data_IF_651685908199
#
_entry.id   IF_651685908199
#
_cell.length_a   1.000
_cell.length_b   1.000
_cell.length_c   1.000
_cell.angle_alpha   90.00
_cell.angle_beta   90.00
_cell.angle_gamma   90.00
#
_symmetry.space_group_name_H-M   'P 1'
#
loop_
_entity.id
_entity.type
_entity.pdbx_description
1 polymer ?
#
# COMPACT_ATOMS: atom_id res chain seq x y z
N UNK A 1 -0.89 -40.94 -2.83
CA UNK A 1 -1.61 -40.07 -1.75
C UNK A 1 -2.34 -39.26 -2.33
N UNK A 2 -3.41 -38.70 -2.09
CA UNK A 2 -3.76 -37.49 -2.17
C UNK A 2 -3.39 -36.33 -1.25
N UNK A 3 -2.46 -35.28 -1.68
CA UNK A 3 -2.08 -34.18 -1.21
C UNK A 3 -3.13 -33.30 -1.04
N UNK A 4 -3.02 -33.26 0.49
CA UNK A 4 -4.65 -32.44 1.22
C UNK A 4 -4.10 -30.99 0.59
N UNK A 5 -5.06 -30.51 -0.13
CA UNK A 5 -4.80 -29.13 -0.41
C UNK A 5 -5.17 -28.25 0.82
N UNK A 6 -3.67 -27.71 0.97
CA UNK A 6 -3.34 -26.67 2.24
C UNK A 6 -4.51 -25.61 1.57
N UNK A 7 -5.33 -25.36 3.07
CA UNK A 7 -6.32 -24.13 2.81
C UNK A 7 -5.39 -22.77 2.60
N UNK A 8 -5.52 -22.04 1.67
CA UNK A 8 -4.84 -20.74 1.69
C UNK A 8 -5.06 -19.65 2.82
N UNK A 9 -3.88 -18.71 3.22
CA UNK A 9 -3.65 -17.69 4.08
C UNK A 9 -5.11 -16.98 4.28
N UNK A 10 -5.55 -16.65 2.98
CA UNK A 10 -6.40 -15.61 2.58
C UNK A 10 -8.14 -16.51 2.98
N UNK A 11 -7.65 -17.86 2.65
CA UNK A 11 -9.70 -18.32 3.41
C UNK A 11 -9.31 -18.89 5.25
N UNK A 12 -7.89 -19.16 5.11
CA UNK A 12 -7.95 -18.88 6.67
C UNK A 12 -8.57 -17.59 7.75
N UNK A 13 -7.97 -17.15 6.85
CA UNK A 13 -7.79 -15.14 7.63
C UNK A 13 -9.78 -14.95 7.32
N UNK A 14 -10.23 -15.26 6.44
CA UNK A 14 -11.92 -15.37 5.80
C UNK A 14 -12.63 -16.22 6.88
N UNK A 15 -11.59 -17.38 7.20
CA UNK A 15 -12.87 -18.38 8.08
C UNK A 15 -12.97 -17.57 9.54
N UNK A 16 -11.47 -16.90 9.73
CA UNK A 16 -10.97 -16.21 11.07
C UNK A 16 -12.03 -15.08 11.57
N UNK A 17 -12.58 -14.51 10.59
CA UNK A 17 -12.87 -13.25 10.54
C UNK A 17 -14.66 -13.74 10.54
N UNK A 18 -15.35 -14.71 10.18
CA UNK A 18 -16.87 -15.66 10.28
C UNK A 18 -16.66 -16.09 11.50
N UNK A 19 -15.99 -16.03 12.19
CA UNK A 19 -15.79 -16.97 13.61
C UNK A 19 -15.53 -16.11 14.57
N UNK A 20 -14.48 -14.62 14.26
CA UNK A 20 -14.67 -13.55 14.90
C UNK A 20 -15.90 -12.85 15.19
N UNK A 21 -16.87 -12.49 14.23
CA UNK A 21 -18.18 -12.36 13.87
C UNK A 21 -18.66 -13.51 14.94
N UNK A 22 -18.81 -14.42 14.74
CA UNK A 22 -20.25 -15.33 16.00
C UNK A 22 -19.39 -15.30 17.03
N UNK A 23 -18.30 -15.49 17.28
CA UNK A 23 -18.05 -15.20 18.73
C UNK A 23 -18.37 -14.22 19.69
N UNK A 24 -18.37 -12.81 18.44
CA UNK A 24 -17.97 -11.56 19.02
C UNK A 24 -19.47 -11.57 20.11
N UNK A 25 -20.61 -12.02 18.80
CA UNK A 25 -21.97 -11.93 18.52
C UNK A 25 -22.45 -12.31 19.83
N UNK A 26 -21.94 -14.16 20.20
CA UNK A 26 -22.20 -14.90 21.14
C UNK A 26 -21.30 -14.82 23.00
N UNK A 27 -20.75 -13.49 22.64
CA UNK A 27 -20.13 -12.52 23.95
C UNK A 27 -20.39 -11.09 24.25
N UNK A 28 -22.07 -10.68 23.67
CA UNK A 28 -22.33 -9.54 23.29
C UNK A 28 -23.12 -9.63 24.85
N UNK A 29 -22.85 -8.76 25.75
CA UNK A 29 -23.42 -9.25 27.76
C UNK A 29 -22.05 -9.55 28.08
N UNK A 30 -21.04 -10.25 28.02
CA UNK A 30 -19.42 -10.65 28.57
C UNK A 30 -18.33 -10.48 27.74
N UNK A 31 -18.42 -8.75 27.05
CA UNK A 31 -17.04 -7.88 26.73
C UNK A 31 -16.03 -8.12 26.85
N UNK A 32 -16.01 -7.88 28.67
CA UNK A 32 -15.21 -7.76 29.77
C UNK A 32 -14.44 -9.29 29.57
N UNK A 33 -14.86 -10.01 29.39
CA UNK A 33 -14.14 -11.50 29.38
C UNK A 33 -13.11 -11.32 27.71
N UNK A 34 -13.78 -10.79 26.30
CA UNK A 34 -13.51 -10.99 25.13
C UNK A 34 -12.15 -10.10 25.26
N UNK A 35 -12.62 -8.97 26.00
CA UNK A 35 -10.79 -8.05 26.59
C UNK A 35 -10.23 -8.42 27.24
N UNK A 36 -10.22 -9.03 28.05
CA UNK A 36 -9.44 -9.39 29.30
C UNK A 36 -8.42 -11.06 28.78
N UNK A 37 -9.12 -11.93 28.16
CA UNK A 37 -8.39 -13.09 27.60
C UNK A 37 -8.37 -13.09 26.23
N UNK A 38 -8.97 -12.48 25.15
CA UNK A 38 -8.88 -12.71 23.68
C UNK A 38 -8.13 -11.34 22.79
N UNK A 39 -8.16 -10.15 23.72
CA UNK A 39 -7.72 -9.05 23.03
C UNK A 39 -6.08 -8.90 23.31
N UNK A 40 -5.33 -9.83 24.12
CA UNK A 40 -3.98 -9.09 24.31
C UNK A 40 -3.13 -10.44 23.40
N UNK A 41 -4.02 -11.01 22.71
CA UNK A 41 -3.37 -12.30 21.88
C UNK A 41 -3.27 -11.54 20.32
N UNK A 42 -4.42 -10.64 19.91
CA UNK A 42 -4.48 -9.89 18.88
C UNK A 42 -3.70 -8.35 19.29
N UNK A 43 -3.49 -7.88 20.75
CA UNK A 43 -2.12 -6.72 20.64
C UNK A 43 -0.95 -7.58 20.51
N UNK A 44 -0.82 -8.95 20.62
CA UNK A 44 0.54 -9.30 20.19
C UNK A 44 1.06 -9.67 18.98
N UNK A 45 -0.54 -9.55 18.03
CA UNK A 45 -0.20 -9.40 16.44
C UNK A 45 -0.05 -7.85 16.25
N UNK A 46 -0.36 -7.23 16.69
CA UNK A 46 -0.46 -5.59 16.51
C UNK A 46 1.25 -5.26 16.72
N UNK A 47 1.63 -6.09 18.00
CA UNK A 47 3.08 -5.59 18.07
C UNK A 47 4.48 -6.17 17.30
N UNK A 48 3.89 -6.84 16.46
CA UNK A 48 4.54 -7.66 15.88
C UNK A 48 4.40 -6.72 14.46
N UNK A 49 3.17 -6.68 14.03
CA UNK A 49 2.98 -5.42 13.00
C UNK A 49 4.22 -4.53 13.26
N UNK A 50 3.88 -3.75 14.47
CA UNK A 50 4.57 -2.71 14.61
C UNK A 50 6.08 -2.62 14.89
N UNK A 51 6.18 -3.72 14.72
CA UNK A 51 8.15 -3.86 15.29
C UNK A 51 8.79 -4.29 13.80
N UNK A 52 7.57 -4.73 12.83
CA UNK A 52 8.43 -4.64 10.92
C UNK A 52 8.95 -3.61 10.84
N UNK A 53 7.74 -2.62 10.91
CA UNK A 53 7.42 -0.99 9.99
C UNK A 53 8.73 -0.94 9.79
N UNK A 54 9.23 -0.24 10.78
CA UNK A 54 10.71 0.37 10.49
C UNK A 54 11.72 -0.05 10.17
N UNK A 55 11.90 -1.17 10.13
CA UNK A 55 13.17 -1.89 9.13
C UNK A 55 12.76 -2.05 7.73
N UNK A 56 11.11 -2.92 7.69
CA UNK A 56 10.77 -2.67 5.87
C UNK A 56 10.92 -1.66 5.22
N UNK A 57 10.16 -0.42 6.02
CA UNK A 57 10.21 1.42 5.58
C UNK A 57 11.81 1.68 5.06
N UNK A 58 12.91 1.39 5.78
CA UNK A 58 13.91 1.34 5.53
C UNK A 58 14.51 0.96 4.25
N UNK A 59 14.43 -0.30 4.98
CA UNK A 59 15.41 -1.07 3.74
C UNK A 59 14.75 -1.27 2.00
N UNK A 60 13.87 -1.75 2.54
CA UNK A 60 12.38 -1.75 1.36
C UNK A 60 12.87 -0.96 0.31
N UNK A 61 12.36 0.58 1.09
CA UNK A 61 12.66 1.99 0.02
C UNK A 61 14.27 2.42 -0.59
N UNK A 62 15.59 1.87 0.33
CA UNK A 62 16.90 1.71 -0.02
C UNK A 62 16.88 0.43 -1.19
N UNK A 63 16.31 -0.90 -0.98
CA UNK A 63 16.66 -1.41 -1.79
C UNK A 63 16.26 -1.04 -3.44
N UNK A 64 14.75 -0.28 -3.18
CA UNK A 64 13.90 0.12 -4.17
C UNK A 64 14.49 1.04 -4.99
N UNK A 65 15.20 2.08 -4.06
CA UNK A 65 16.22 3.51 -5.09
C UNK A 65 17.60 2.66 -5.49
N UNK A 66 18.24 1.04 -4.68
CA UNK A 66 19.17 1.10 -5.26
C UNK A 66 19.19 0.23 -6.45
N UNK A 67 18.04 -0.29 -6.81
CA UNK A 67 17.27 -1.23 -7.94
C UNK A 67 16.97 0.10 -9.01
N UNK A 68 17.24 1.47 -8.79
CA UNK A 68 17.22 2.45 -10.00
C UNK A 68 18.33 2.72 -10.35
N UNK A 69 19.54 2.24 -10.16
CA UNK A 69 20.97 2.29 -10.61
C UNK A 69 20.39 1.91 -12.06
N UNK A 70 19.84 1.12 -12.60
CA UNK A 70 19.87 0.89 -14.00
C UNK A 70 18.79 1.66 -14.60
N UNK A 71 18.24 2.41 -13.88
CA UNK A 71 17.66 3.83 -14.50
C UNK A 71 18.63 4.78 -15.29
N UNK A 72 19.87 4.83 -14.72
CA UNK A 72 20.91 6.15 -15.64
C UNK A 72 21.26 4.80 -16.74
N UNK A 73 21.52 3.85 -17.02
CA UNK A 73 21.59 3.24 -17.99
C UNK A 73 20.47 3.20 -19.37
N UNK A 74 19.06 3.20 -18.43
CA UNK A 74 18.04 3.12 -19.70
C UNK A 74 17.97 4.87 -19.95
N UNK A 75 18.34 5.68 -18.77
CA UNK A 75 18.41 7.54 -19.54
C UNK A 75 16.41 7.46 -19.06
N UNK A 76 15.85 8.51 -20.51
CA UNK A 76 14.85 8.82 -20.28
C UNK A 76 13.59 7.93 -19.99
N UNK A 77 13.64 6.92 -19.94
CA UNK A 77 12.82 5.97 -19.56
C UNK A 77 12.31 5.63 -18.19
N UNK A 78 13.65 5.57 -17.34
CA UNK A 78 13.61 5.35 -16.20
C UNK A 78 13.10 6.62 -15.69
N UNK A 79 13.12 7.97 -15.51
CA UNK A 79 13.09 9.12 -15.45
C UNK A 79 11.26 9.41 -15.33
N UNK A 80 10.74 8.76 -16.79
CA UNK A 80 9.53 8.99 -17.18
C UNK A 80 8.43 8.39 -16.14
N UNK A 81 8.63 7.00 -16.30
CA UNK A 81 8.82 5.58 -15.43
C UNK A 81 8.12 5.93 -14.28
N UNK A 82 9.44 6.57 -13.21
CA UNK A 82 9.35 7.36 -11.94
C UNK A 82 8.41 8.43 -11.81
N UNK A 83 8.24 9.36 -12.94
CA UNK A 83 7.34 10.93 -12.37
C UNK A 83 6.20 10.27 -13.04
N UNK A 84 5.73 9.17 -13.61
CA UNK A 84 4.52 8.59 -13.77
C UNK A 84 4.02 8.14 -12.44
N UNK A 85 4.65 7.17 -11.86
CA UNK A 85 4.22 5.98 -10.82
C UNK A 85 3.99 7.40 -9.49
N UNK A 86 4.55 8.10 -9.29
CA UNK A 86 4.97 9.70 -8.02
C UNK A 86 3.33 9.88 -8.34
N UNK A 87 3.34 10.55 -9.55
CA UNK A 87 2.16 11.42 -10.20
C UNK A 87 0.96 10.42 -9.98
N UNK A 88 0.68 9.25 -10.88
CA UNK A 88 -0.92 8.56 -10.27
C UNK A 88 -0.63 8.21 -8.71
N UNK A 89 0.43 8.22 -8.46
CA UNK A 89 -0.22 7.37 -7.08
C UNK A 89 -0.70 9.02 -6.01
N UNK A 90 0.07 9.94 -5.95
CA UNK A 90 -0.35 11.14 -5.19
C UNK A 90 -1.87 11.29 -5.65
N UNK A 91 -2.44 10.90 -6.94
CA UNK A 91 -3.83 11.22 -7.56
C UNK A 91 -4.51 10.29 -6.53
N UNK A 92 -3.85 8.87 -6.64
CA UNK A 92 -4.70 7.68 -5.82
C UNK A 92 -5.08 7.80 -4.51
N UNK A 93 -3.78 8.28 -4.00
CA UNK A 93 -4.31 8.88 -2.46
C UNK A 93 -4.90 9.93 -2.27
N UNK A 94 -5.03 11.19 -3.15
CA UNK A 94 -5.98 12.05 -2.83
C UNK A 94 -7.84 11.48 -3.06
N UNK A 95 -7.61 10.59 -4.00
CA UNK A 95 -8.84 10.25 -4.49
C UNK A 95 -9.52 9.27 -3.29
N UNK A 96 -8.58 8.83 -2.53
CA UNK A 96 -8.82 7.75 -1.04
C UNK A 96 -9.31 8.79 0.03
N UNK A 97 -8.64 9.80 0.01
CA UNK A 97 -9.13 10.71 0.91
C UNK A 97 -10.05 11.74 1.01
N UNK A 98 -10.27 11.82 -0.37
CA UNK A 98 -11.77 12.31 -0.90
C UNK A 98 -12.61 11.72 -1.07
N UNK A 99 -12.55 10.43 -1.21
CA UNK A 99 -13.60 9.32 -1.13
C UNK A 99 -13.73 8.83 0.44
N UNK A 100 -13.18 8.83 0.99
CA UNK A 100 -13.26 8.63 2.67
C UNK A 100 -13.67 9.71 3.37
N UNK A 101 -13.63 10.98 2.90
CA UNK A 101 -14.30 11.97 3.39
C UNK A 101 -16.42 12.39 3.04
N UNK A 102 -16.16 11.82 2.05
CA UNK A 102 -17.53 11.84 1.24
C UNK A 102 -18.14 11.20 1.76
N UNK A 103 -17.61 9.67 2.32
CA UNK A 103 -18.65 8.90 2.97
C UNK A 103 -18.50 8.77 4.32
N UNK A 104 -17.77 9.95 4.99
CA UNK A 104 -16.91 9.73 6.90
C UNK A 104 -18.70 9.80 7.74
N UNK A 105 -19.54 9.96 6.81
CA UNK A 105 -20.92 10.26 7.54
C UNK A 105 -21.76 9.07 7.75
N UNK A 106 -21.19 8.27 7.26
CA UNK A 106 -21.56 6.40 7.37
C UNK A 106 -21.00 5.85 7.83
N UNK A 107 -19.55 6.33 8.23
CA UNK A 107 -18.43 5.41 9.23
C UNK A 107 -18.80 5.70 10.62
N UNK A 108 -18.92 4.67 11.39
CA UNK A 108 -19.70 4.71 12.88
C UNK A 108 -18.23 5.70 14.09
N UNK A 109 -19.25 5.93 14.93
CA UNK A 109 -17.90 6.41 16.22
C UNK A 109 -18.09 5.53 16.82
N UNK A 110 -16.74 4.85 17.14
CA UNK A 110 -16.87 3.57 18.05
C UNK A 110 -16.68 4.49 19.46
N UNK A 111 -17.11 4.03 20.69
CA UNK A 111 -16.81 4.33 21.68
C UNK A 111 -16.08 3.56 22.05
N UNK A 112 -14.49 4.35 22.29
CA UNK A 112 -13.34 3.46 22.69
C UNK A 112 -13.45 3.94 23.92
N UNK A 113 -13.47 3.20 24.92
CA UNK A 113 -13.01 3.75 26.14
C UNK A 113 -11.79 3.86 27.29
N UNK A 114 -10.61 3.24 25.97
CA UNK A 114 -9.42 2.92 26.93
C UNK A 114 -8.07 3.36 26.18
N UNK A 115 -8.74 4.41 24.92
CA UNK A 115 -7.83 4.86 24.59
C UNK A 115 -7.66 6.46 24.14
N UNK A 116 -7.02 6.71 25.06
CA UNK A 116 -6.23 8.11 25.68
C UNK A 116 -5.70 8.89 24.21
N UNK A 117 -6.13 9.19 23.27
CA UNK A 117 -5.77 9.82 22.19
C UNK A 117 -5.29 11.45 22.50
N UNK A 118 -3.84 11.87 23.13
CA UNK A 118 -3.73 12.68 22.86
C UNK A 118 -3.45 13.79 21.07
N UNK A 119 -4.07 14.08 20.69
CA UNK A 119 -4.51 14.97 19.41
C UNK A 119 -3.32 15.74 18.96
N UNK A 120 -2.24 15.16 18.67
CA UNK A 120 -1.10 15.94 18.49
C UNK A 120 -1.75 16.78 17.71
N UNK A 121 -0.54 18.04 17.89
CA UNK A 121 -0.69 19.66 18.09
C UNK A 121 -0.94 19.85 15.79
N UNK A 122 -1.72 20.54 15.88
CA UNK A 122 -1.56 20.68 14.33
C UNK A 122 -0.74 21.27 14.23
N UNK A 123 0.57 20.60 13.53
CA UNK A 123 1.48 20.96 12.89
C UNK A 123 0.86 21.70 11.57
N UNK A 124 1.78 22.81 11.09
CA UNK A 124 2.08 23.91 9.91
C UNK A 124 2.04 22.90 8.83
N UNK A 125 1.80 23.06 7.56
CA UNK A 125 2.16 22.15 6.10
C UNK A 125 3.65 22.52 6.24
N UNK A 126 4.14 23.50 6.69
CA UNK A 126 5.71 24.08 6.32
C UNK A 126 6.40 23.12 7.71
N UNK A 127 6.23 23.49 8.62
CA UNK A 127 6.79 22.81 9.98
C UNK A 127 6.41 21.55 9.10
N UNK A 128 6.00 20.59 8.85
CA UNK A 128 5.76 19.22 8.97
C UNK A 128 7.10 18.98 7.68
N UNK A 129 7.19 19.95 6.48
CA UNK A 129 8.52 19.65 5.27
C UNK A 129 10.21 20.22 6.10
N UNK A 130 10.11 20.82 6.86
CA UNK A 130 10.93 21.02 7.64
C UNK A 130 11.45 19.64 8.69
N UNK A 131 10.65 19.25 9.52
CA UNK A 131 10.43 18.36 10.61
C UNK A 131 10.80 16.83 9.33
N UNK A 132 10.44 16.67 8.02
CA UNK A 132 10.59 15.33 7.46
C UNK A 132 12.05 15.32 7.37
N UNK A 133 13.02 16.35 7.18
CA UNK A 133 14.61 15.88 7.51
C UNK A 133 15.16 15.42 8.67
N UNK A 134 15.40 14.64 9.28
CA UNK A 134 15.68 14.09 10.10
C UNK A 134 17.60 14.82 11.10
N UNK A 135 17.04 15.30 11.88
CA UNK A 135 18.54 16.07 12.58
C UNK A 135 19.85 14.61 12.73
N UNK A 136 19.05 13.72 13.50
CA UNK A 136 19.60 12.43 14.31
C UNK A 136 19.61 11.15 13.34
N UNK A 137 19.92 10.31 13.38
CA UNK A 137 20.45 8.61 12.43
C UNK A 137 18.90 7.99 13.37
N UNK A 138 19.54 7.64 14.18
CA UNK A 138 19.11 6.97 15.05
C UNK A 138 17.25 7.34 15.97
N UNK A 139 17.25 8.18 16.22
CA UNK A 139 16.08 8.70 16.56
C UNK A 139 14.88 8.50 15.75
N UNK A 140 14.74 8.82 14.28
CA UNK A 140 13.97 8.58 13.74
C UNK A 140 12.78 7.30 14.03
N UNK A 141 13.98 6.00 14.16
CA UNK A 141 13.71 4.64 13.82
C UNK A 141 13.26 4.51 15.42
N UNK A 142 13.87 4.84 16.35
CA UNK A 142 12.98 5.13 17.71
C UNK A 142 11.73 5.29 18.16
N UNK A 143 11.62 6.47 17.90
CA UNK A 143 9.96 7.19 18.13
C UNK A 143 9.01 6.55 16.65
N UNK A 144 9.58 6.33 15.40
CA UNK A 144 9.01 5.76 14.26
C UNK A 144 8.62 6.51 13.91
N UNK A 145 9.25 7.99 13.09
CA UNK A 145 8.97 8.97 12.58
C UNK A 145 8.99 7.95 10.99
N UNK A 146 8.23 7.95 10.77
CA UNK A 146 8.01 7.79 9.03
C UNK A 146 8.69 8.04 8.23
N UNK A 147 8.06 9.32 7.93
CA UNK A 147 8.78 10.51 7.11
C UNK A 147 9.98 10.82 7.26
N UNK A 148 10.67 10.78 8.35
CA UNK A 148 12.39 11.19 8.67
C UNK A 148 12.86 9.46 8.30
N UNK A 149 12.36 8.48 8.56
CA UNK A 149 13.04 7.11 7.89
C UNK A 149 12.91 7.10 6.79
N UNK A 150 11.75 7.18 5.69
CA UNK A 150 11.91 7.25 4.10
C UNK A 150 12.59 8.79 3.58
N UNK A 151 13.12 9.33 4.20
CA UNK A 151 14.22 10.47 3.54
C UNK A 151 15.74 10.06 3.74
N UNK A 152 15.35 8.92 4.90
CA UNK A 152 16.81 8.49 5.66
C UNK A 152 17.17 7.57 4.20
N UNK A 153 16.05 6.72 4.16
CA UNK A 153 16.60 5.45 3.26
C UNK A 153 16.85 6.17 1.93
N UNK A 154 15.86 6.90 1.41
CA UNK A 154 16.39 7.60 0.01
C UNK A 154 17.52 8.39 0.05
N UNK A 155 18.09 9.12 0.87
CA UNK A 155 19.33 9.94 0.89
C UNK A 155 20.56 8.36 1.44
N UNK A 156 20.34 7.78 1.63
CA UNK A 156 21.13 6.41 2.27
C UNK A 156 21.25 5.50 0.60
N UNK A 157 20.07 5.25 -0.03
CA UNK A 157 20.09 4.85 -1.37
C UNK A 157 20.62 5.40 -2.57
N UNK A 158 20.67 6.94 -2.56
CA UNK A 158 21.55 7.44 -3.53
C UNK A 158 22.15 7.73 -3.39
N UNK A 159 23.05 7.44 -1.87
CA UNK A 159 24.51 7.81 -1.65
C UNK A 159 25.27 6.18 -2.33
N UNK A 160 24.65 5.04 -1.56
CA UNK A 160 25.13 3.83 -2.18
C UNK A 160 25.36 4.02 -3.49
N UNK A 161 24.09 4.41 -4.35
CA UNK A 161 24.48 4.58 -6.00
C UNK A 161 25.25 5.42 -6.27
N UNK A 162 25.99 6.80 -5.75
CA UNK A 162 27.02 7.90 -6.10
C UNK A 162 28.10 6.96 -5.60
N UNK A 163 28.29 6.14 -4.50
CA UNK A 163 29.96 5.87 -4.31
C UNK A 163 30.05 4.44 -5.93
N UNK A 164 28.90 4.04 -6.11
CA UNK A 164 29.23 2.80 -7.43
C UNK A 164 29.82 1.49 -7.12
N UNK A 165 30.45 0.90 -7.83
CA UNK A 165 30.41 -0.32 -8.39
C UNK A 165 31.59 -0.90 -7.15
N UNK A 166 32.20 0.32 -5.93
CA UNK A 166 32.93 -0.19 -5.21
C UNK A 166 32.24 -0.79 -3.67
N UNK A 167 31.17 -0.82 -3.98
CA UNK A 167 30.31 -1.19 -2.79
C UNK A 167 29.33 -2.33 -2.79
N UNK A 168 29.48 -3.04 -4.02
CA UNK A 168 28.36 -4.17 -4.38
C UNK A 168 28.38 -5.41 -3.59
N UNK A 169 29.42 -5.26 -2.62
CA UNK A 169 29.17 -6.31 -1.18
C UNK A 169 27.98 -5.25 -0.29
N UNK A 170 28.34 -4.01 0.08
CA UNK A 170 27.17 -3.10 0.77
C UNK A 170 26.03 -3.30 -0.12
N UNK A 171 25.81 -3.50 -1.28
CA UNK A 171 24.46 -3.47 -2.24
C UNK A 171 24.29 -5.09 -1.47
N UNK A 172 24.57 -6.16 -1.61
CA UNK A 172 24.34 -7.53 -1.83
C UNK A 172 23.83 -7.21 -0.05
N UNK A 173 24.37 -7.15 1.13
CA UNK A 173 24.15 -6.60 2.00
C UNK A 173 22.74 -6.15 2.63
N UNK A 174 22.58 -5.05 2.13
CA UNK A 174 21.29 -4.14 2.46
C UNK A 174 19.92 -5.44 1.24
N UNK A 175 20.23 -5.78 0.41
CA UNK A 175 19.08 -6.81 0.09
C UNK A 175 18.87 -7.75 0.42
N UNK A 176 20.27 -8.82 1.39
CA UNK A 176 20.09 -9.85 2.34
C UNK A 176 19.16 -9.32 3.34
N UNK A 177 19.48 -8.48 3.71
CA UNK A 177 18.93 -7.83 5.05
C UNK A 177 16.68 -7.83 4.49
N UNK A 178 17.03 -6.43 3.49
CA UNK A 178 15.52 -6.79 3.29
C UNK A 178 14.95 -7.82 3.29
N UNK A 179 15.49 -9.39 2.59
CA UNK A 179 15.28 -10.28 2.19
C UNK A 179 14.43 -10.52 3.78
N UNK A 180 15.64 -10.48 4.55
CA UNK A 180 15.23 -11.57 6.16
C UNK A 180 14.13 -10.66 6.52
N UNK A 181 14.21 -9.26 6.53
CA UNK A 181 13.27 -8.40 7.14
C UNK A 181 11.48 -8.79 6.31
N UNK A 182 11.84 -9.02 5.00
CA UNK A 182 10.27 -9.42 4.14
C UNK A 182 10.12 -10.47 4.76
N UNK A 183 10.91 -11.86 4.65
CA UNK A 183 10.77 -13.66 5.33
C UNK A 183 9.97 -13.28 6.96
N UNK A 184 10.76 -12.17 7.64
CA UNK A 184 9.86 -11.91 8.69
C UNK A 184 8.54 -11.50 9.06
N UNK A 185 8.61 -10.76 7.79
CA UNK A 185 7.01 -10.11 7.57
C UNK A 185 5.85 -11.26 7.28
N UNK A 186 6.25 -12.28 6.65
CA UNK A 186 5.56 -13.42 5.92
C UNK A 186 5.07 -13.93 7.11
N UNK A 187 5.90 -14.16 8.18
CA UNK A 187 6.02 -14.84 9.22
C UNK A 187 4.97 -14.19 10.04
N UNK A 188 5.33 -13.06 10.32
CA UNK A 188 3.79 -12.36 11.18
C UNK A 188 2.65 -12.51 10.73
N UNK A 189 3.25 -12.22 9.25
CA UNK A 189 0.94 -12.47 8.53
C UNK A 189 0.71 -13.90 8.30
N UNK A 190 1.55 -14.53 8.71
CA UNK A 190 0.92 -16.34 8.84
C UNK A 190 0.16 -16.26 10.44
N UNK A 191 0.30 -15.26 11.23
CA UNK A 191 -0.24 -15.13 12.26
C UNK A 191 -1.74 -14.46 11.93
N UNK A 192 -1.98 -13.80 11.19
CA UNK A 192 -2.98 -12.99 10.66
C UNK A 192 -4.40 -13.62 11.24
N UNK A 193 -4.49 -15.01 10.76
CA UNK A 193 -5.81 -15.59 11.08
C UNK A 193 -6.16 -15.50 12.87
N UNK A 194 -5.24 -15.40 13.59
CA UNK A 194 -5.21 -15.74 14.98
C UNK A 194 -5.30 -14.29 15.48
N UNK A 195 -5.02 -13.06 15.07
CA UNK A 195 -4.65 -11.96 15.15
C UNK A 195 -6.36 -11.04 14.26
N UNK A 196 -6.85 -11.16 13.50
CA UNK A 196 -7.82 -11.42 13.19
C UNK A 196 -8.74 -11.71 13.92
N UNK A 197 -8.58 -13.13 14.53
CA UNK A 197 -9.84 -13.24 14.73
C UNK A 197 -9.86 -12.65 16.23
N UNK A 198 -8.79 -12.42 17.03
CA UNK A 198 -8.45 -12.27 18.97
C UNK A 198 -8.80 -10.36 18.55
N UNK A 199 -8.70 -9.87 17.41
CA UNK A 199 -8.99 -8.23 17.50
C UNK A 199 -10.68 -7.76 17.13
N UNK A 200 -11.41 -8.59 16.17
CA UNK A 200 -12.07 -8.44 15.92
C UNK A 200 -13.34 -8.70 16.73
N UNK A 201 -12.91 -9.75 17.47
CA UNK A 201 -14.15 -10.92 18.31
C UNK A 201 -14.51 -9.81 19.44
N UNK A 202 -13.45 -9.28 20.36
CA UNK A 202 -13.74 -8.32 21.00
C UNK A 202 -14.12 -6.83 20.82
N UNK A 203 -14.08 -6.13 19.96
CA UNK A 203 -14.94 -5.78 18.68
C UNK A 203 -16.48 -5.72 18.88
N UNK A 204 -16.57 -6.77 18.38
CA UNK A 204 -17.66 -7.58 17.93
C UNK A 204 -18.83 -7.31 19.16
N UNK A 205 -18.35 -8.04 20.24
CA UNK A 205 -18.50 -8.04 21.69
C UNK A 205 -19.04 -6.64 22.33
N UNK A 206 -18.37 -6.05 22.13
CA UNK A 206 -18.50 -4.60 22.72
C UNK A 206 -19.31 -3.56 22.09
N UNK A 207 -19.40 -3.53 20.84
CA UNK A 207 -19.98 -2.95 19.68
C UNK A 207 -21.24 -3.59 18.96
N UNK A 208 -21.58 -4.82 19.05
CA UNK A 208 -22.30 -5.58 18.12
C UNK A 208 -22.40 -5.85 17.16
N UNK A 209 -23.47 -6.10 16.24
CA UNK A 209 -23.67 -6.23 14.37
C UNK A 209 -23.10 -4.73 13.90
N UNK A 210 -23.94 -3.65 14.47
CA UNK A 210 -23.42 -2.40 13.58
C UNK A 210 -22.15 -1.81 12.81
N UNK A 211 -21.18 -2.52 13.46
CA UNK A 211 -19.50 -2.54 12.69
C UNK A 211 -19.52 -3.38 11.57
N UNK A 212 -20.40 -4.55 11.26
CA UNK A 212 -20.49 -5.22 10.00
C UNK A 212 -20.38 -4.45 9.01
N UNK A 213 -21.44 -3.47 9.36
CA UNK A 213 -22.02 -2.22 8.06
C UNK A 213 -21.06 -1.47 8.10
N UNK A 214 -20.35 -0.98 8.68
CA UNK A 214 -19.16 0.30 8.71
C UNK A 214 -18.20 -0.88 7.80
N UNK A 215 -18.05 -1.88 8.10
CA UNK A 215 -16.82 -2.76 7.17
C UNK A 215 -17.25 -2.37 5.81
N UNK A 216 -18.49 -3.13 5.76
CA UNK A 216 -18.97 -2.76 4.69
C UNK A 216 -19.16 -1.33 3.71
N UNK A 217 -18.85 -0.81 4.42
CA UNK A 217 -19.06 0.44 3.60
C UNK A 217 -17.35 1.14 3.33
N UNK A 218 -16.58 0.86 4.56
CA UNK A 218 -15.27 1.08 3.89
C UNK A 218 -14.82 0.58 2.87
N UNK A 219 -14.83 -0.75 3.00
CA UNK A 219 -14.72 -2.09 1.70
C UNK A 219 -15.36 -1.34 0.66
N UNK A 220 -16.95 -0.78 0.24
CA UNK A 220 -17.59 -0.29 -0.79
C UNK A 220 -16.95 0.89 -1.48
N UNK A 221 -16.42 1.77 -0.34
CA UNK A 221 -15.80 2.99 -0.50
C UNK A 221 -14.12 2.94 -1.21
N UNK A 222 -13.63 2.30 -0.81
CA UNK A 222 -12.35 1.98 -1.33
C UNK A 222 -12.06 0.98 -2.94
N UNK A 223 -13.57 0.49 -3.12
CA UNK A 223 -13.92 -0.07 -4.55
C UNK A 223 -14.32 0.66 -5.39
N UNK A 224 -14.98 1.73 -4.74
CA UNK A 224 -15.61 2.96 -5.90
C UNK A 224 -14.16 3.93 -6.04
N UNK A 225 -13.23 4.07 -5.08
CA UNK A 225 -12.03 4.63 -5.18
C UNK A 225 -11.09 4.38 -6.70
N UNK A 226 -10.97 2.55 -6.39
CA UNK A 226 -10.16 1.92 -7.37
C UNK A 226 -11.03 2.25 -8.44
N UNK A 227 -12.38 2.31 -8.70
CA UNK A 227 -12.87 2.24 -10.26
C UNK A 227 -12.65 3.71 -10.55
N UNK A 228 -12.71 4.53 -9.43
CA UNK A 228 -12.75 5.79 -10.40
C UNK A 228 -11.12 6.48 -10.83
N UNK A 229 -10.30 6.11 -9.62
CA UNK A 229 -9.03 5.96 -10.14
C UNK A 229 -8.66 5.37 -11.58
N UNK A 230 -9.15 4.16 -11.53
CA UNK A 230 -8.88 3.46 -13.15
C UNK A 230 -9.47 3.68 -14.20
N UNK A 231 -10.64 4.22 -14.27
CA UNK A 231 -11.57 4.96 -15.18
C UNK A 231 -11.02 6.35 -15.66
N UNK A 232 -10.83 7.19 -14.25
CA UNK A 232 -10.21 8.50 -14.50
C UNK A 232 -8.96 8.46 -14.84
N UNK A 233 -7.80 8.22 -13.98
CA UNK A 233 -6.74 8.46 -14.64
C UNK A 233 -5.76 7.65 -15.35
N UNK A 234 -5.78 6.21 -15.45
CA UNK A 234 -5.54 5.73 -16.29
C UNK A 234 -6.17 5.60 -17.55
N UNK A 235 -7.03 5.96 -17.40
CA UNK A 235 -7.82 5.90 -18.96
C UNK A 235 -7.93 7.38 -19.85
N UNK A 236 -7.39 8.75 -19.00
CA UNK A 236 -6.79 9.17 -19.21
C UNK A 236 -5.49 9.40 -19.67
N UNK A 237 -4.53 9.14 -18.81
CA UNK A 237 -3.26 8.67 -19.30
C UNK A 237 -3.01 7.81 -20.73
N UNK A 238 -3.66 6.59 -20.81
CA UNK A 238 -3.48 5.89 -21.89
C UNK A 238 -4.25 6.47 -23.35
N UNK A 239 -5.15 7.39 -23.38
CA UNK A 239 -5.49 8.11 -24.36
C UNK A 239 -4.90 9.18 -24.40
N UNK A 240 -4.45 10.16 -23.52
CA UNK A 240 -3.91 11.57 -23.73
C UNK A 240 -2.46 11.25 -24.29
N UNK A 241 -1.66 10.09 -23.24
CA UNK A 241 0.01 10.16 -23.67
C UNK A 241 -0.13 8.94 -24.39
N UNK A 242 -0.65 7.64 -23.96
CA UNK A 242 -0.38 6.38 -24.75
C UNK A 242 -0.77 6.27 -26.20
N UNK A 243 -1.59 7.10 -26.56
CA UNK A 243 -2.42 7.70 -27.92
C UNK A 243 -3.61 6.35 -28.01
N UNK A 244 -3.76 5.58 -26.87
CA UNK A 244 -4.67 4.31 -26.95
C UNK A 244 -6.31 4.41 -26.50
N UNK A 245 -7.19 3.90 -27.13
CA UNK A 245 -8.80 3.55 -26.54
C UNK A 245 -8.34 3.14 -25.05
N UNK A 246 -9.19 3.62 -24.16
CA UNK A 246 -9.24 2.85 -22.79
C UNK A 246 -9.59 1.55 -22.57
N UNK A 247 -11.13 1.88 -23.37
CA UNK A 247 -12.10 0.41 -24.02
C UNK A 247 -10.68 -0.83 -24.34
N UNK A 248 -10.27 -0.73 -25.31
CA UNK A 248 -9.12 -1.34 -26.07
C UNK A 248 -7.85 -1.93 -24.60
N UNK A 249 -7.78 -0.97 -23.93
CA UNK A 249 -6.43 -0.96 -22.73
C UNK A 249 -7.52 -1.79 -22.00
N UNK A 250 -8.50 -2.03 -21.34
CA UNK A 250 -9.12 -2.55 -20.31
C UNK A 250 -9.15 -3.75 -20.85
N UNK A 251 -9.69 -4.09 -22.20
CA UNK A 251 -10.41 -5.28 -22.50
C UNK A 251 -9.01 -6.14 -22.68
N UNK A 252 -8.25 -5.57 -23.03
CA UNK A 252 -6.60 -6.54 -23.12
C UNK A 252 -5.81 -6.80 -22.24
N UNK A 253 -6.34 -5.77 -20.95
CA UNK A 253 -5.55 -6.06 -20.11
C UNK A 253 -6.31 -7.15 -19.13
N UNK A 254 -7.71 -7.78 -19.23
CA UNK A 254 -8.64 -8.33 -18.60
C UNK A 254 -7.97 -9.58 -18.04
N UNK A 255 -7.28 -10.41 -18.43
CA UNK A 255 -6.71 -11.61 -18.07
C UNK A 255 -5.27 -11.47 -17.07
N UNK A 256 -4.93 -10.13 -16.95
CA UNK A 256 -4.23 -9.95 -15.75
C UNK A 256 -4.82 -8.94 -14.83
N UNK A 257 -5.83 -8.41 -14.74
CA UNK A 257 -6.68 -7.99 -13.71
C UNK A 257 -7.31 -9.26 -13.22
N UNK A 258 -7.98 -9.94 -13.73
CA UNK A 258 -8.90 -11.49 -13.62
C UNK A 258 -7.41 -12.16 -12.68
N UNK A 259 -6.19 -12.41 -12.85
CA UNK A 259 -5.36 -13.25 -12.14
C UNK A 259 -5.06 -12.24 -10.81
N UNK A 260 -4.86 -11.00 -11.16
CA UNK A 260 -4.41 -9.75 -10.04
C UNK A 260 -5.43 -9.93 -8.90
N UNK A 261 -6.70 -10.09 -9.23
CA UNK A 261 -7.80 -10.03 -8.26
C UNK A 261 -7.65 -11.54 -7.39
N UNK A 262 -7.29 -12.41 -8.17
CA UNK A 262 -7.49 -13.66 -7.70
C UNK A 262 -6.51 -13.89 -6.21
N UNK A 263 -5.22 -13.47 -7.15
CA UNK A 263 -3.75 -13.92 -6.71
C UNK A 263 -3.64 -13.04 -5.06
N UNK A 264 -3.72 -11.97 -5.19
CA UNK A 264 -3.85 -10.33 -4.61
C UNK A 264 -2.01 -10.68 -4.62
N UNK A 265 -1.53 -10.51 -5.80
CA UNK A 265 0.66 -10.34 -6.02
C UNK A 265 0.79 -9.82 -7.17
N UNK A 266 1.09 -8.84 -7.20
CA UNK A 266 1.82 -8.10 -8.27
C UNK A 266 2.71 -8.88 -9.08
N UNK A 267 3.98 -9.48 -8.23
CA UNK A 267 4.59 -10.14 -8.33
C UNK A 267 4.39 -11.30 -9.16
N UNK A 268 3.48 -12.04 -8.47
CA UNK A 268 3.03 -13.41 -8.98
C UNK A 268 2.13 -13.10 -10.87
N UNK A 269 1.57 -11.99 -10.90
CA UNK A 269 0.79 -11.36 -12.16
C UNK A 269 1.37 -11.05 -12.92
N UNK A 270 2.82 -10.99 -13.25
CA UNK A 270 4.15 -10.06 -13.55
C UNK A 270 3.82 -10.74 -15.06
N UNK A 271 4.48 -12.09 -15.19
CA UNK A 271 3.97 -12.73 -17.05
C UNK A 271 3.37 -12.32 -17.70
N UNK A 272 2.15 -12.49 -17.09
CA UNK A 272 0.82 -12.28 -17.95
C UNK A 272 0.18 -10.88 -17.86
N UNK A 273 1.08 -10.13 -17.05
CA UNK A 273 0.60 -8.50 -17.22
C UNK A 273 1.92 -8.20 -18.75
N UNK A 274 3.09 -8.47 -18.58
CA UNK A 274 4.40 -8.30 -19.92
C UNK A 274 3.43 -8.50 -20.98
N UNK A 275 2.95 -10.01 -20.90
CA UNK A 275 2.04 -10.42 -21.94
C UNK A 275 1.05 -9.87 -22.82
N UNK A 276 -0.06 -9.43 -21.58
CA UNK A 276 -1.22 -7.98 -21.91
C UNK A 276 -0.81 -7.45 -22.73
N UNK A 277 0.67 -6.37 -21.89
CA UNK A 277 0.57 -5.20 -21.94
C UNK A 277 1.74 -5.26 -23.84
N UNK A 278 2.65 -5.93 -24.13
CA UNK A 278 3.46 -6.50 -24.97
C UNK A 278 2.22 -6.43 -26.53
N UNK A 279 1.08 -7.22 -26.25
CA UNK A 279 -0.15 -7.33 -27.28
C UNK A 279 -1.06 -6.23 -27.31
N UNK A 280 -1.06 -5.76 -26.50
CA UNK A 280 -1.21 -3.97 -26.63
C UNK A 280 -0.42 -2.94 -27.53
N UNK A 281 0.85 -3.64 -27.61
CA UNK A 281 1.95 -2.45 -28.28
C UNK A 281 2.81 -2.08 -27.76
N UNK A 282 2.66 -1.71 -26.44
CA UNK A 282 3.64 -1.50 -25.94
C UNK A 282 5.43 -2.35 -26.12
N UNK A 283 6.40 -1.23 -26.46
CA UNK A 283 7.57 -1.99 -26.89
C UNK A 283 8.19 -3.35 -26.06
N UNK A 284 8.97 -3.92 -25.87
CA UNK A 284 9.29 -5.37 -25.52
C UNK A 284 10.20 -4.58 -24.59
N UNK A 285 11.37 -3.68 -24.59
CA UNK A 285 12.62 -3.38 -24.10
C UNK A 285 11.91 -2.12 -22.84
N UNK A 286 10.63 -1.74 -23.23
CA UNK A 286 10.06 -0.97 -21.88
C UNK A 286 9.46 -1.38 -21.01
N UNK A 287 8.41 -2.21 -21.67
CA UNK A 287 7.62 -3.27 -20.86
C UNK A 287 8.36 -4.40 -19.86
N UNK A 288 9.57 -4.66 -20.52
CA UNK A 288 10.98 -5.24 -19.36
C UNK A 288 11.23 -4.81 -18.23
N UNK A 289 11.10 -3.45 -18.55
CA UNK A 289 12.07 -2.47 -17.79
C UNK A 289 10.68 -2.36 -16.30
N UNK A 290 9.53 -1.46 -17.69
CA UNK A 290 8.46 -0.82 -16.44
C UNK A 290 8.09 -1.79 -15.65
N UNK A 291 7.67 -2.72 -16.06
CA UNK A 291 6.78 -3.52 -15.45
C UNK A 291 6.98 -4.27 -14.01
N UNK A 292 8.37 -4.74 -14.29
CA UNK A 292 9.16 -5.22 -13.09
C UNK A 292 9.36 -4.36 -11.56
N UNK A 293 9.78 -3.00 -12.58
CA UNK A 293 9.75 -1.79 -11.73
C UNK A 293 8.61 -0.94 -10.86
N UNK A 294 7.65 -1.30 -11.61
CA UNK A 294 5.97 -1.30 -11.48
C UNK A 294 5.50 -2.16 -10.29
N UNK A 295 5.75 -3.33 -9.97
CA UNK A 295 5.57 -4.12 -9.24
C UNK A 295 6.43 -3.92 -7.89
N UNK A 296 6.99 -3.38 -8.04
CA UNK A 296 7.59 -2.30 -6.28
C UNK A 296 7.46 -1.10 -6.17
N UNK A 297 7.46 -0.28 -7.02
CA UNK A 297 7.28 1.32 -7.09
C UNK A 297 5.31 1.78 -7.18
N UNK A 298 4.91 1.14 -7.98
CA UNK A 298 3.77 1.37 -8.30
C UNK A 298 2.67 1.05 -7.20
N UNK A 299 2.03 1.70 -5.87
CA UNK A 299 1.37 1.15 -5.34
C UNK A 299 0.09 2.52 -5.55
N UNK A 300 -0.73 2.43 -6.51
CA UNK A 300 -1.58 3.37 -6.48
C UNK A 300 -3.17 2.81 -5.48
N UNK A 301 -3.32 1.68 -5.80
CA UNK A 301 -4.29 0.74 -4.74
C UNK A 301 -3.84 0.91 -3.42
N UNK A 302 -2.50 0.69 -3.13
CA UNK A 302 -2.31 0.28 -1.87
C UNK A 302 -2.60 1.99 -1.28
N UNK A 303 -2.44 3.47 -2.02
CA UNK A 303 -1.99 4.60 -1.47
C UNK A 303 -3.64 4.91 -1.52
N UNK A 304 -5.25 4.65 -2.42
CA UNK A 304 -6.16 4.64 -2.26
C UNK A 304 -6.65 4.03 -0.59
N UNK A 305 -6.29 3.09 -0.70
CA UNK A 305 -6.78 1.78 0.80
C UNK A 305 -6.17 2.98 1.89
N UNK A 306 -4.94 3.38 1.56
CA UNK A 306 -4.16 4.38 3.17
C UNK A 306 -5.37 5.38 3.04
N UNK A 307 -5.64 6.05 2.26
CA UNK A 307 -5.96 7.50 2.32
C UNK A 307 -7.66 6.94 2.67
N UNK A 308 -8.28 6.12 2.32
CA UNK A 308 -9.60 5.37 2.95
C UNK A 308 -9.78 5.18 3.93
N UNK A 309 -8.79 4.15 4.52
CA UNK A 309 -9.00 3.77 5.69
C UNK A 309 -8.36 4.84 7.28
N UNK A 310 -7.40 5.74 6.48
CA UNK A 310 -7.46 6.57 7.77
C UNK A 310 -8.37 7.44 7.87
N UNK A 311 -9.09 7.70 6.66
CA UNK A 311 -10.50 8.56 7.07
C UNK A 311 -11.31 7.94 7.91
N UNK A 312 -11.54 6.39 7.93
CA UNK A 312 -12.53 5.44 8.79
C UNK A 312 -11.63 5.28 9.71
N UNK A 313 -10.74 5.29 9.65
CA UNK A 313 -10.18 5.00 11.30
C UNK A 313 -10.54 6.00 12.21
N UNK A 314 -9.73 7.65 11.62
CA UNK A 314 -9.87 8.74 12.19
C UNK A 314 -11.52 8.99 12.34
N UNK A 315 -12.24 8.58 11.73
CA UNK A 315 -14.20 8.67 12.12
C UNK A 315 -14.25 7.64 13.25
N UNK A 316 -14.32 6.68 13.19
CA UNK A 316 -14.23 5.48 14.41
C UNK A 316 -13.85 6.14 15.64
N UNK A 317 -12.76 6.67 15.36
CA UNK A 317 -12.18 7.46 16.96
C UNK A 317 -12.79 9.00 17.19
N UNK A 318 -13.57 9.65 16.83
CA UNK A 318 -14.17 11.16 16.68
C UNK A 318 -13.24 11.63 16.17
N UNK A 319 -12.02 11.29 15.49
CA UNK A 319 -10.62 12.30 14.89
C UNK A 319 -11.49 12.98 13.83
N UNK A 320 -10.79 14.13 14.16
CA UNK A 320 -10.81 15.04 12.47
C UNK A 320 -9.53 15.10 11.91
N UNK A 321 -8.87 15.00 10.62
CA UNK A 321 -8.18 14.96 9.76
C UNK A 321 -8.23 16.51 9.23
N UNK A 322 -7.10 17.21 9.84
CA UNK A 322 -6.80 18.31 9.04
C UNK A 322 -6.22 18.47 8.55
N UNK A 323 -6.41 19.91 7.32
CA UNK A 323 -5.90 19.75 5.94
C UNK A 323 -4.34 19.37 5.87
N UNK A 324 -3.19 19.89 6.99
CA UNK A 324 -1.98 19.65 7.05
C UNK A 324 -1.56 18.05 6.63
N UNK A 325 -2.51 17.45 8.04
CA UNK A 325 -2.50 16.07 8.41
C UNK A 325 -2.94 15.31 7.11
N UNK A 326 -3.76 15.62 6.14
CA UNK A 326 -3.77 14.98 4.57
C UNK A 326 -3.03 15.06 3.79
N UNK A 327 -2.29 16.33 3.62
CA UNK A 327 -1.38 16.48 2.59
C UNK A 327 0.00 15.81 3.38
N UNK A 328 0.00 15.35 4.24
CA UNK A 328 1.24 14.54 5.25
C UNK A 328 1.05 12.93 4.73
N UNK A 329 -0.45 12.63 4.93
CA UNK A 329 -0.99 11.63 3.96
C UNK A 329 -0.23 11.41 2.51
N UNK A 330 -1.03 12.14 1.96
CA UNK A 330 -0.79 12.38 0.22
C UNK A 330 1.04 12.35 0.37
N UNK A 331 1.79 12.93 0.98
CA UNK A 331 3.33 12.81 1.01
C UNK A 331 3.71 11.21 0.94
N UNK A 332 3.43 11.05 2.74
CA UNK A 332 3.89 9.93 3.22
C UNK A 332 3.37 8.68 2.30
N UNK A 333 2.40 8.30 1.69
CA UNK A 333 1.98 7.30 1.22
C UNK A 333 2.51 7.24 -0.25
N UNK A 334 2.84 8.74 -0.56
CA UNK A 334 3.22 8.61 -2.27
C UNK A 334 4.91 8.21 -2.07
N UNK A 335 5.49 8.57 -1.24
CA UNK A 335 6.72 8.42 -0.94
C UNK A 335 7.35 6.63 -0.50
N UNK A 336 6.30 6.40 0.38
CA UNK A 336 6.28 5.20 0.32
C UNK A 336 5.87 3.78 -0.35
N UNK A 337 4.92 4.48 -1.16
CA UNK A 337 5.34 3.46 -2.79
C UNK A 337 6.38 3.32 -2.90
N UNK A 338 7.34 3.88 -2.78
CA UNK A 338 8.80 3.62 -3.78
C UNK A 338 9.22 2.26 -2.98
N UNK A 339 9.76 1.24 -3.13
CA UNK A 339 10.12 -0.10 -2.55
C UNK A 339 9.25 -0.80 -1.59
N UNK A 340 7.91 -0.65 -1.88
CA UNK A 340 6.61 -1.89 -0.88
C UNK A 340 6.64 -2.74 -2.37
N UNK A 341 6.50 -4.12 -1.14
CA UNK A 341 6.54 -5.04 -1.66
C UNK A 341 5.41 -5.29 -2.50
N UNK A 342 5.49 -5.39 -3.56
CA UNK A 342 3.90 -6.29 -4.25
C UNK A 342 3.46 -7.46 -3.85
N UNK A 343 3.86 -8.20 -2.35
CA UNK A 343 3.23 -9.42 -1.74
C UNK A 343 1.90 -8.92 -1.04
N UNK A 344 0.90 -10.17 -0.99
CA UNK A 344 -0.31 -10.13 -0.33
C UNK A 344 0.26 -9.78 1.37
N UNK A 345 -0.46 -8.86 1.92
CA UNK A 345 -0.85 -8.29 3.32
C UNK A 345 0.78 -6.90 3.58
N UNK A 346 1.36 -6.26 2.58
CA UNK A 346 2.20 -5.39 3.01
C UNK A 346 1.62 -4.10 2.87
N UNK A 347 -0.03 -4.26 2.97
CA UNK A 347 -0.57 -3.06 2.63
C UNK A 347 -1.35 -2.58 4.42
N UNK A 348 -1.15 -3.14 4.88
CA UNK A 348 -1.35 -3.33 6.90
C UNK A 348 -0.16 -2.31 7.28
N UNK A 349 1.28 -2.69 6.89
CA UNK A 349 2.43 -2.26 7.55
C UNK A 349 2.43 -0.82 7.21
N UNK A 350 1.75 -0.91 5.74
CA UNK A 350 2.17 0.46 4.96
C UNK A 350 0.90 1.23 5.91
N UNK A 351 -0.37 1.06 5.86
CA UNK A 351 -1.10 1.93 6.63
C UNK A 351 -0.92 1.85 7.92
N UNK A 352 -0.07 1.49 8.94
CA UNK A 352 0.71 1.83 10.06
C UNK A 352 1.11 2.43 10.02
N UNK A 353 1.95 2.37 8.85
CA UNK A 353 3.08 3.87 8.91
C UNK A 353 2.37 5.66 8.69
N UNK A 354 0.93 5.27 7.53
CA UNK A 354 0.28 6.62 6.90
C UNK A 354 0.04 6.84 8.44
N UNK A 355 -0.89 5.74 9.21
CA UNK A 355 -1.84 6.13 10.92
C UNK A 355 -0.21 6.88 11.34
N UNK A 356 0.85 6.45 11.83
CA UNK A 356 1.48 7.31 12.77
C UNK A 356 2.17 8.56 12.40
N UNK A 357 2.11 8.33 10.72
CA UNK A 357 2.77 10.04 10.25
C UNK A 357 1.74 11.16 10.68
N UNK A 358 0.74 10.65 10.85
CA UNK A 358 0.09 11.56 11.48
C UNK A 358 -0.68 11.48 12.94
N UNK A 359 -0.42 10.91 13.41
CA UNK A 359 -0.52 10.98 14.60
C UNK A 359 -1.76 10.07 14.79
N UNK A 360 -2.06 8.87 14.04
CA UNK A 360 -3.88 8.25 14.49
C UNK A 360 -2.95 6.94 14.85
N UNK A 361 -4.60 6.47 15.93
CA UNK A 361 -4.09 5.32 16.86
C UNK A 361 -3.70 3.87 15.98
N UNK A 362 -2.69 3.36 15.85
CA UNK A 362 -2.31 2.16 14.88
C UNK A 362 -3.34 0.64 15.24
N UNK A 363 -3.69 0.89 16.44
CA UNK A 363 -5.23 -0.46 17.31
C UNK A 363 -5.80 0.02 16.24
N UNK A 364 -6.76 1.01 15.27
CA UNK A 364 -7.52 1.19 14.17
C UNK A 364 -7.67 0.39 12.95
N UNK A 365 -6.17 -0.04 13.17
CA UNK A 365 -5.94 -1.19 12.04
C UNK A 365 -6.74 -2.68 12.07
N UNK A 366 -6.85 -2.83 13.69
CA UNK A 366 -7.34 -3.68 13.81
C UNK A 366 -9.11 -3.70 13.49
N UNK A 367 -9.33 -2.97 13.54
CA UNK A 367 -11.39 -2.26 12.31
C UNK A 367 -10.91 -2.79 10.86
N UNK A 368 -9.82 -2.92 10.28
CA UNK A 368 -9.93 -3.20 8.59
C UNK A 368 -8.98 -4.38 8.59
N UNK A 369 -8.11 -5.14 9.76
CA UNK A 369 -7.74 -6.46 9.49
C UNK A 369 -8.34 -7.47 8.99
N UNK A 370 -9.43 -7.73 9.57
CA UNK A 370 -10.36 -8.84 8.74
C UNK A 370 -10.79 -8.95 7.60
N UNK A 371 -10.71 -7.32 7.10
CA UNK A 371 -11.23 -7.38 5.39
C UNK A 371 -9.67 -7.05 4.34
N UNK A 372 -9.27 -6.99 5.28
CA UNK A 372 -7.67 -6.71 4.84
C UNK A 372 -7.43 -7.51 3.07
N UNK A 373 -8.09 -9.02 3.17
CA UNK A 373 -7.68 -9.71 1.76
C UNK A 373 -8.52 -9.32 0.59
N UNK A 374 -9.76 -8.46 1.07
CA UNK A 374 -10.58 -7.98 0.26
C UNK A 374 -10.07 -6.44 -0.41
N UNK A 375 -9.76 -5.76 0.74
CA UNK A 375 -8.84 -4.69 -0.37
C UNK A 375 -7.69 -5.22 -1.06
N UNK A 376 -6.66 -6.00 -0.68
CA UNK A 376 -5.32 -6.54 -1.07
C UNK A 376 -5.75 -6.90 -2.81
N UNK A 377 -7.17 -7.43 -3.10
CA UNK A 377 -7.56 -7.87 -4.33
C UNK A 377 -7.94 -6.51 -5.14
N UNK A 378 -8.56 -5.68 -4.24
CA UNK A 378 -9.04 -4.69 -4.98
C UNK A 378 -7.43 -3.35 -5.44
N UNK A 379 -6.57 -3.53 -4.79
CA UNK A 379 -5.38 -2.56 -4.74
C UNK A 379 -4.84 -3.05 -5.78
N UNK A 380 -4.23 -4.60 -5.57
CA UNK A 380 -3.34 -5.25 -6.16
C UNK A 380 -3.75 -5.09 -8.22
N UNK A 381 -5.14 -4.93 -8.22
CA UNK A 381 -5.50 -5.57 -9.62
C UNK A 381 -5.64 -3.49 -10.52
N UNK A 382 -5.64 -2.47 -9.50
CA UNK A 382 -5.54 -0.93 -9.60
C UNK A 382 -3.77 -0.95 -10.02
N UNK A 383 -3.01 -1.39 -9.14
CA UNK A 383 -1.33 -1.86 -9.01
C UNK A 383 -0.76 -1.70 -10.33
N UNK A 384 -1.10 -3.53 -10.86
CA UNK A 384 -0.58 -4.08 -12.13
C UNK A 384 -1.28 -3.48 -13.12
N UNK A 385 -2.46 -2.48 -13.16
CA UNK A 385 -3.01 -1.97 -14.35
C UNK A 385 -2.40 -0.71 -14.56
N UNK A 386 -1.79 -0.15 -13.60
CA UNK A 386 -1.10 1.39 -13.66
C UNK A 386 0.34 1.13 -14.43
N UNK A 387 0.98 -0.54 -13.74
CA UNK A 387 1.95 -0.89 -14.27
C UNK A 387 1.67 -0.79 -15.95
N UNK A 388 1.14 -0.77 -16.25
CA UNK A 388 0.83 -1.35 -18.03
C UNK A 388 0.22 -0.42 -18.50
N UNK A 389 -0.18 0.78 -17.66
CA UNK A 389 -0.61 1.75 -18.40
C UNK A 389 0.66 2.90 -18.43
N UNK A 390 1.62 3.06 -17.68
CA UNK A 390 2.97 3.31 -17.64
C UNK A 390 3.42 3.42 -18.68
N UNK A 391 3.82 1.58 -18.96
CA UNK A 391 4.66 1.33 -20.16
C UNK A 391 3.99 1.47 -21.43
N UNK A 392 2.43 1.41 -21.47
CA UNK A 392 2.06 2.24 -22.80
C UNK A 392 2.10 3.48 -22.77
N UNK A 393 2.03 4.50 -21.81
CA UNK A 393 2.32 5.41 -22.39
C UNK A 393 4.00 5.92 -22.75
N UNK A 394 5.11 5.16 -21.66
CA UNK A 394 6.41 5.41 -21.67
C UNK A 394 6.90 5.19 -23.24
N UNK A 395 6.16 3.76 -23.56
CA UNK A 395 6.43 3.43 -24.93
C UNK A 395 6.06 4.28 -26.31
N UNK A 396 5.11 5.01 -25.97
CA UNK A 396 4.24 5.77 -27.17
C UNK A 396 5.00 7.30 -27.49
N UNK A 397 5.84 7.49 -25.92
CA UNK A 397 6.73 8.79 -25.96
C UNK A 397 7.74 8.51 -26.43
N UNK A 398 8.35 7.34 -26.32
CA UNK A 398 9.56 6.99 -26.74
C UNK A 398 9.82 6.73 -28.42
N UNK A 399 8.76 6.07 -29.08
CA UNK A 399 8.38 5.79 -30.42
C UNK A 399 7.99 7.55 -31.07
N UNK A 400 7.52 7.89 -30.47
CA UNK A 400 7.70 9.73 -30.92
C UNK A 400 9.09 10.22 -31.11
N UNK A 401 9.59 10.17 -30.04
CA UNK A 401 10.71 10.49 -29.94
C UNK A 401 11.89 10.60 -30.84
N UNK A 402 11.87 8.78 -31.19
CA UNK A 402 12.93 8.30 -31.92
C UNK A 402 12.07 8.59 -33.71
N UNK A 403 11.15 8.48 -33.75
CA UNK A 403 10.45 9.58 -35.10
C UNK A 403 10.54 10.66 -35.82
N UNK A 404 11.18 11.68 -34.29
CA UNK A 404 11.31 12.95 -34.36
C UNK A 404 12.99 13.08 -34.67
N UNK A 405 13.75 12.49 -33.92
CA UNK A 405 15.39 11.75 -34.38
C UNK A 405 15.24 11.50 -35.77
N UNK A 406 14.74 10.22 -36.29
CA UNK A 406 15.06 9.97 -37.71
C UNK A 406 14.26 10.84 -38.46
N UNK A 407 13.43 11.43 -38.63
CA UNK A 407 13.20 12.80 -39.76
C UNK A 407 13.94 14.04 -39.61
N UNK A 408 15.33 13.81 -38.47
CA UNK A 408 16.41 15.29 -39.27
C UNK A 408 17.43 14.92 -39.56
N UNK A 409 17.39 13.65 -40.15
CA UNK A 409 18.59 12.91 -41.04
C UNK A 409 17.83 12.91 -42.45
#
# INVERSE_FOLDING_TARGET
MREKKKISLAMQIFIAMVLAIAAGLLLQGRADFANTFIKPFGTIFLNLVKFIVVPIVLFSIMCGIISMKDIRKVGSIGLKTVAFYLCTTAFAVTIGLLGGNLFKGMFPVIATTDLSYEAAASTSFMETLVNIFPSNFVKPMVEANMLQVIVMAVLLGFSIILVGEKNAKVVSAFNDLNEIFMKCMELILKLSPIGVFCLLCPIIATNGAAIIGSLAMVLLTAYICYIVHAVVVYSLSVKAMGGMSPVKFFKGMMPAIIFAFSSASSVGTLPINLSCTEKLGAKKEVASFVLPLGATINMDGTAIYQGVCAIFIASCYGIQLTLPQMLTIVLTATLASIGTAGVPGAGMVMLAMVLTSVGLPVDGIALVAGVDRIFDMGRTTVNITGDAACAIVVSNIEQKREKKLSGKK
#
